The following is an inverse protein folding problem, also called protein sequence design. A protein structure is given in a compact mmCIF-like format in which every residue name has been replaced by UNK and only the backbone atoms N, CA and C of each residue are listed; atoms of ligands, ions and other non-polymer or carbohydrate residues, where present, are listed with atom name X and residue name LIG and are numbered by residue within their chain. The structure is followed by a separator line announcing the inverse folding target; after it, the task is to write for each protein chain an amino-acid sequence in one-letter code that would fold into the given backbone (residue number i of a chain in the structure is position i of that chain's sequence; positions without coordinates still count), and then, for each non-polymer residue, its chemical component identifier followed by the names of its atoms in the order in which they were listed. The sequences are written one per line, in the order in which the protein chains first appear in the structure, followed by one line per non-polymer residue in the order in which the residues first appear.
data_IF_194363605759
#
_entry.id   IF_194363605759
#
_cell.length_a   1.000
_cell.length_b   1.000
_cell.length_c   1.000
_cell.angle_alpha   90.00
_cell.angle_beta   90.00
_cell.angle_gamma   90.00
#
_symmetry.space_group_name_H-M   'P 1'
#
loop_
_entity.id
_entity.type
_entity.pdbx_description
1 polymer ?
#
# COMPACT_ATOMS: atom_id res chain seq x y z
N UNK A 1 3.97 33.77 -8.39
CA UNK A 1 3.27 32.57 -7.56
C UNK A 1 2.85 31.42 -7.83
N UNK A 2 1.36 32.10 -8.61
CA UNK A 2 0.34 31.11 -8.76
C UNK A 2 0.41 30.24 -9.86
N UNK A 3 0.82 30.59 -11.01
CA UNK A 3 0.70 30.29 -11.84
C UNK A 3 1.41 28.40 -11.53
N UNK A 4 2.62 28.64 -10.73
CA UNK A 4 3.39 27.62 -10.61
C UNK A 4 2.04 25.96 -9.89
N UNK A 5 1.08 26.96 -9.24
CA UNK A 5 0.14 25.68 -9.05
C UNK A 5 -1.16 24.97 -9.62
N UNK A 6 -1.59 26.39 -10.63
CA UNK A 6 -2.89 25.83 -11.36
C UNK A 6 -2.09 25.41 -12.13
N UNK A 7 -0.79 25.60 -13.18
CA UNK A 7 -0.40 24.79 -13.99
C UNK A 7 -0.58 23.65 -14.29
N UNK A 8 -0.53 23.20 -12.88
CA UNK A 8 -0.76 21.51 -13.02
C UNK A 8 -1.82 20.94 -13.32
N UNK A 9 -1.92 19.95 -14.39
CA UNK A 9 -3.22 19.45 -15.23
C UNK A 9 -4.52 18.72 -14.24
N UNK A 10 -4.35 18.41 -12.83
CA UNK A 10 -4.98 17.89 -12.30
C UNK A 10 -5.05 18.47 -11.18
N UNK A 11 -4.93 20.24 -11.38
CA UNK A 11 -5.25 21.22 -10.04
C UNK A 11 -6.47 21.77 -10.20
N UNK A 12 -7.50 21.41 -9.80
CA UNK A 12 -8.84 22.30 -9.62
C UNK A 12 -8.79 23.91 -9.61
N UNK A 13 -9.00 24.58 -10.76
CA UNK A 13 -9.06 25.66 -9.77
C UNK A 13 -10.55 26.82 -9.64
N UNK A 14 -10.56 27.19 -8.58
CA UNK A 14 -11.13 28.34 -7.95
C UNK A 14 -11.25 29.87 -8.18
N UNK A 15 -12.08 29.92 -9.17
CA UNK A 15 -12.12 31.23 -10.14
C UNK A 15 -13.06 31.79 -8.78
N UNK A 16 -12.53 32.53 -7.62
CA UNK A 16 -13.64 33.22 -7.31
C UNK A 16 -13.77 34.88 -7.36
N UNK A 17 -14.62 35.85 -7.39
CA UNK A 17 -14.91 36.58 -8.60
C UNK A 17 -16.36 37.45 -7.18
N UNK A 18 -16.02 38.79 -6.81
CA UNK A 18 -17.60 39.32 -6.37
C UNK A 18 -18.43 39.66 -7.25
N UNK A 19 -19.64 39.37 -6.41
CA UNK A 19 -20.51 40.00 -7.55
C UNK A 19 -21.17 41.12 -7.90
N UNK A 20 -20.15 42.09 -7.21
CA UNK A 20 -20.26 43.95 -7.46
C UNK A 20 -19.51 44.65 -8.24
N UNK A 21 -18.30 43.64 -9.09
CA UNK A 21 -17.80 44.07 -9.88
C UNK A 21 -18.05 43.04 -11.15
N UNK A 22 -17.40 43.98 -12.61
CA UNK A 22 -17.92 42.84 -13.76
C UNK A 22 -16.81 42.32 -13.95
N UNK A 23 -17.55 40.70 -14.27
CA UNK A 23 -16.67 39.62 -14.45
C UNK A 23 -16.05 39.12 -15.39
N UNK A 24 -15.85 40.40 -16.71
CA UNK A 24 -15.22 40.35 -18.02
C UNK A 24 -13.81 40.67 -17.44
N UNK A 25 -13.59 41.63 -16.48
CA UNK A 25 -12.66 41.99 -15.88
C UNK A 25 -11.64 41.34 -15.02
N UNK A 26 -12.09 40.03 -14.57
CA UNK A 26 -11.74 39.16 -13.44
C UNK A 26 -10.43 38.42 -13.73
N UNK A 27 -9.54 39.05 -12.70
CA UNK A 27 -8.23 38.55 -12.58
C UNK A 27 -8.14 37.27 -12.99
N UNK A 28 -9.14 36.29 -12.11
CA UNK A 28 -9.19 35.10 -11.46
C UNK A 28 -9.65 33.93 -12.11
N UNK A 29 -10.41 34.79 -13.27
CA UNK A 29 -10.70 34.13 -15.29
C UNK A 29 -9.61 33.95 -15.87
N UNK A 30 -9.15 35.24 -15.57
CA UNK A 30 -7.88 35.69 -16.61
C UNK A 30 -6.89 34.76 -16.72
N UNK A 31 -6.43 34.90 -15.81
CA UNK A 31 -5.46 33.83 -14.89
C UNK A 31 -5.55 32.11 -14.91
N UNK A 32 -6.79 31.86 -14.85
CA UNK A 32 -7.39 30.57 -15.31
C UNK A 32 -7.63 30.48 -16.72
N UNK A 33 -7.80 30.86 -17.79
CA UNK A 33 -7.54 31.16 -19.00
C UNK A 33 -6.78 30.62 -19.53
N UNK A 34 -5.27 31.34 -18.84
CA UNK A 34 -4.21 31.16 -19.46
C UNK A 34 -3.64 29.56 -19.32
N UNK A 35 -4.57 28.89 -18.16
CA UNK A 35 -3.84 27.73 -17.90
C UNK A 35 -5.26 26.48 -18.34
N UNK A 36 -6.30 26.78 -18.54
CA UNK A 36 -7.14 25.85 -18.66
C UNK A 36 -8.13 26.74 -19.77
N UNK A 37 -7.67 26.99 -21.08
CA UNK A 37 -8.23 27.43 -22.04
C UNK A 37 -9.87 27.07 -22.21
N UNK A 38 -9.79 25.62 -22.13
CA UNK A 38 -11.03 24.70 -22.45
C UNK A 38 -12.22 25.33 -21.12
N UNK A 39 -11.81 25.30 -20.23
CA UNK A 39 -12.64 25.93 -18.99
C UNK A 39 -13.21 24.25 -18.01
N UNK A 40 -12.11 23.10 -18.29
CA UNK A 40 -12.35 22.30 -18.07
C UNK A 40 -12.67 22.06 -16.48
N UNK A 41 -11.72 22.55 -15.54
CA UNK A 41 -11.43 22.38 -14.37
C UNK A 41 -11.30 23.33 -13.09
N UNK A 42 -12.10 24.50 -13.84
CA UNK A 42 -12.30 25.75 -13.41
C UNK A 42 -13.62 25.69 -12.97
N UNK A 43 -13.65 26.12 -11.98
CA UNK A 43 -15.09 27.00 -11.05
C UNK A 43 -15.42 27.62 -10.53
N UNK A 44 -16.42 28.29 -11.00
CA UNK A 44 -16.52 29.90 -10.88
C UNK A 44 -17.58 30.17 -9.28
N UNK A 45 -16.74 30.93 -8.75
CA UNK A 45 -17.51 31.18 -7.25
C UNK A 45 -17.55 32.45 -7.17
N UNK A 46 -19.20 32.91 -7.20
CA UNK A 46 -19.39 34.00 -6.88
C UNK A 46 -19.94 34.35 -5.35
N UNK A 47 -19.02 35.66 -4.94
CA UNK A 47 -18.98 35.98 -3.60
C UNK A 47 -19.84 37.23 -3.55
N UNK A 48 -20.61 38.07 -1.88
CA UNK A 48 -21.19 38.82 -2.30
C UNK A 48 -22.07 39.73 -2.99
N UNK A 49 -22.53 38.60 -3.17
CA UNK A 49 -24.20 38.32 -4.13
C UNK A 49 -25.25 39.28 -3.28
N UNK A 50 -24.72 39.61 -1.81
CA UNK A 50 -25.75 40.55 -0.86
C UNK A 50 -25.50 42.07 -0.71
N UNK A 51 -24.09 42.19 -1.63
CA UNK A 51 -23.59 43.45 -2.29
C UNK A 51 -23.80 44.25 -3.16
N UNK A 52 -24.64 43.96 -4.02
CA UNK A 52 -25.23 43.85 -5.07
C UNK A 52 -26.30 45.23 -4.57
N UNK A 53 -26.20 46.16 -6.05
CA UNK A 53 -26.76 47.04 -5.87
C UNK A 53 -28.33 46.63 -6.68
N UNK A 54 -29.79 47.56 -6.07
CA UNK A 54 -30.45 47.46 -5.87
C UNK A 54 -30.88 47.50 -7.71
N UNK A 55 -31.82 46.34 -8.00
CA UNK A 55 -32.19 46.30 -9.71
C UNK A 55 -31.07 45.24 -10.17
N UNK A 56 -29.81 45.00 -9.99
CA UNK A 56 -29.05 44.38 -10.46
C UNK A 56 -29.05 43.18 -10.29
N UNK A 57 -28.81 42.20 -11.09
CA UNK A 57 -28.98 40.62 -10.58
C UNK A 57 -27.38 39.91 -10.77
N UNK A 58 -27.34 38.76 -10.52
CA UNK A 58 -25.78 38.06 -11.44
C UNK A 58 -26.34 36.30 -11.64
N UNK A 59 -27.94 36.92 -12.03
CA UNK A 59 -28.71 35.33 -12.35
C UNK A 59 -27.91 34.69 -13.64
N UNK A 60 -27.74 35.57 -14.52
CA UNK A 60 -26.77 35.11 -16.06
C UNK A 60 -25.76 34.71 -15.74
N UNK A 61 -24.46 35.04 -14.73
CA UNK A 61 -23.50 33.80 -14.48
C UNK A 61 -24.01 32.87 -13.87
N UNK A 62 -24.85 32.70 -12.58
CA UNK A 62 -24.73 31.96 -11.70
C UNK A 62 -25.82 30.56 -13.07
N UNK A 63 -26.45 30.94 -13.74
CA UNK A 63 -26.98 30.60 -14.82
C UNK A 63 -25.94 29.64 -16.19
N UNK A 64 -24.98 30.25 -15.70
CA UNK A 64 -23.70 30.02 -17.03
C UNK A 64 -23.89 30.11 -18.08
N UNK A 65 -25.11 31.42 -18.39
CA UNK A 65 -25.05 32.31 -19.83
C UNK A 65 -23.81 32.78 -20.10
N UNK A 66 -23.28 34.07 -18.86
CA UNK A 66 -22.61 35.07 -19.63
C UNK A 66 -21.13 34.22 -19.68
N UNK A 67 -20.61 33.79 -18.71
CA UNK A 67 -19.35 33.54 -18.90
C UNK A 67 -19.16 31.72 -18.45
N UNK A 68 -19.08 31.14 -19.00
CA UNK A 68 -19.41 29.53 -20.01
C UNK A 68 -18.57 28.94 -18.81
N UNK A 69 -18.40 28.40 -17.79
CA UNK A 69 -17.52 27.42 -17.49
C UNK A 69 -17.97 25.86 -17.32
N UNK A 70 -17.32 24.52 -17.58
CA UNK A 70 -17.82 23.54 -17.67
C UNK A 70 -18.38 22.50 -16.31
N UNK A 71 -17.48 23.32 -15.14
CA UNK A 71 -18.06 23.28 -13.94
C UNK A 71 -19.40 24.13 -13.86
N UNK A 72 -19.52 25.03 -13.95
CA UNK A 72 -20.24 25.79 -13.73
C UNK A 72 -20.74 27.06 -12.80
N UNK A 73 -21.02 27.65 -12.20
CA UNK A 73 -21.29 28.79 -11.21
C UNK A 73 -21.56 28.33 -9.76
N UNK A 74 -21.09 28.85 -9.17
CA UNK A 74 -21.70 28.51 -7.72
C UNK A 74 -21.63 30.15 -6.51
N UNK A 75 -23.09 30.77 -6.14
CA UNK A 75 -23.11 31.66 -5.36
C UNK A 75 -23.45 30.98 -3.56
N UNK A 76 -21.73 31.53 -3.08
CA UNK A 76 -21.91 31.95 -1.92
C UNK A 76 -22.06 33.09 -1.03
N UNK A 77 -22.39 33.09 0.21
CA UNK A 77 -22.33 33.82 0.92
C UNK A 77 -21.76 33.91 2.23
N UNK A 78 -20.62 34.89 2.36
CA UNK A 78 -19.60 34.70 3.36
C UNK A 78 -19.93 35.96 4.86
N UNK A 79 -19.36 35.62 5.81
CA UNK A 79 -19.47 36.57 6.76
C UNK A 79 -19.18 37.97 6.34
N UNK A 80 -20.33 38.97 6.93
CA UNK A 80 -20.09 40.10 6.65
C UNK A 80 -18.88 41.04 7.83
N UNK A 81 -18.34 41.67 7.92
CA UNK A 81 -17.56 42.91 8.85
C UNK A 81 -18.47 43.29 10.01
N UNK A 82 -20.20 42.95 10.40
CA UNK A 82 -20.71 43.15 11.45
C UNK A 82 -20.64 41.56 11.75
N UNK A 83 -20.38 40.75 10.95
CA UNK A 83 -21.26 39.35 11.73
C UNK A 83 -19.71 38.82 12.12
N UNK A 84 -18.35 39.14 11.84
CA UNK A 84 -17.82 38.71 12.34
C UNK A 84 -17.32 39.56 14.23
N UNK A 85 -17.41 40.99 13.89
CA UNK A 85 -17.57 41.87 14.89
C UNK A 85 -18.43 41.13 16.12
N UNK A 86 -19.96 40.69 15.91
CA UNK A 86 -20.62 40.11 16.73
C UNK A 86 -20.03 38.99 17.01
N UNK A 87 -19.06 38.27 16.50
CA UNK A 87 -19.10 36.94 16.73
C UNK A 87 -20.11 35.62 16.20
N UNK A 88 -20.88 35.95 15.33
CA UNK A 88 -21.82 35.52 14.62
C UNK A 88 -21.25 33.94 14.46
N UNK A 89 -22.05 32.44 14.44
CA UNK A 89 -21.16 31.75 14.51
C UNK A 89 -22.19 31.19 13.13
N UNK A 90 -21.13 30.25 12.70
CA UNK A 90 -21.19 29.60 10.87
C UNK A 90 -22.54 28.95 10.85
N UNK A 91 -23.10 28.24 11.89
CA UNK A 91 -24.80 28.08 11.53
C UNK A 91 -25.56 29.16 11.02
N UNK A 92 -25.06 29.94 11.50
CA UNK A 92 -26.21 31.20 11.41
C UNK A 92 -25.65 32.17 10.42
N UNK A 93 -24.61 31.77 9.76
CA UNK A 93 -24.41 32.32 8.03
C UNK A 93 -24.92 31.23 7.27
N UNK A 94 -25.28 29.89 7.52
CA UNK A 94 -25.33 28.91 6.58
C UNK A 94 -27.12 29.16 6.39
N UNK A 95 -27.77 29.47 7.49
CA UNK A 95 -29.15 29.83 7.42
C UNK A 95 -29.36 31.11 6.83
N UNK A 96 -28.41 31.95 6.83
CA UNK A 96 -28.41 33.44 6.54
C UNK A 96 -28.53 32.89 4.65
N UNK A 97 -27.77 32.88 4.47
CA UNK A 97 -27.10 31.85 2.93
C UNK A 97 -28.66 31.42 2.23
N UNK A 98 -29.14 30.12 3.15
CA UNK A 98 -29.76 29.23 2.44
C UNK A 98 -31.44 30.42 2.58
N UNK A 99 -31.57 31.31 3.87
CA UNK A 99 -32.76 32.06 3.55
C UNK A 99 -32.58 33.30 2.25
N UNK A 100 -31.20 33.48 2.39
CA UNK A 100 -30.97 34.46 0.60
C UNK A 100 -31.44 33.84 -0.75
N UNK A 101 -30.98 32.91 -0.60
CA UNK A 101 -31.23 31.91 -1.81
C UNK A 101 -33.18 31.42 -2.10
N UNK A 102 -33.78 30.93 -1.02
CA UNK A 102 -35.12 31.02 -0.69
C UNK A 102 -36.17 32.29 -1.40
N UNK A 103 -35.54 33.59 -0.37
CA UNK A 103 -36.02 34.78 -0.21
C UNK A 103 -36.56 35.38 -1.72
N UNK A 104 -35.11 35.04 -2.15
CA UNK A 104 -34.65 36.29 -3.86
C UNK A 104 -35.57 35.29 -4.91
N UNK A 105 -36.62 35.83 -5.45
CA UNK A 105 -37.44 35.14 -6.66
C UNK A 105 -36.53 34.77 -7.74
N UNK A 106 -35.93 35.59 -7.65
CA UNK A 106 -34.54 35.25 -9.24
C UNK A 106 -33.69 34.58 -8.92
N UNK A 107 -33.40 33.90 -7.36
CA UNK A 107 -32.72 32.56 -7.32
C UNK A 107 -33.21 31.65 -6.98
N UNK A 108 -34.21 31.46 -6.60
CA UNK A 108 -35.28 30.05 -5.62
C UNK A 108 -35.19 29.40 -6.40
N UNK A 109 -35.01 29.32 -8.28
CA UNK A 109 -35.12 27.89 -8.39
C UNK A 109 -33.49 27.24 -8.79
N UNK A 110 -32.74 28.49 -8.51
CA UNK A 110 -31.22 28.11 -8.29
C UNK A 110 -30.56 27.75 -6.78
N UNK A 111 -31.40 27.64 -5.44
CA UNK A 111 -31.23 27.47 -4.26
C UNK A 111 -30.72 26.01 -3.92
N UNK A 112 -31.18 25.01 -4.40
CA UNK A 112 -30.74 23.81 -4.16
C UNK A 112 -28.94 23.62 -5.17
N UNK A 113 -28.63 24.25 -5.91
CA UNK A 113 -27.23 24.40 -6.89
C UNK A 113 -26.47 25.45 -6.30
N UNK A 114 -26.95 26.36 -5.19
CA UNK A 114 -26.15 27.44 -4.47
C UNK A 114 -25.62 27.32 -2.74
N UNK A 115 -24.88 28.05 -2.60
CA UNK A 115 -24.34 27.88 -1.07
C UNK A 115 -22.65 27.44 -0.87
N UNK A 116 -22.70 27.43 0.49
CA UNK A 116 -21.09 26.66 1.15
C UNK A 116 -21.75 25.47 0.67
N UNK A 117 -22.89 24.53 1.30
CA UNK A 117 -22.95 23.50 1.27
C UNK A 117 -23.00 22.55 0.22
N UNK A 118 -23.01 23.45 -0.78
CA UNK A 118 -23.36 22.65 -2.22
C UNK A 118 -22.40 22.76 -3.17
N UNK A 119 -21.40 23.93 -2.42
CA UNK A 119 -20.09 23.68 -2.76
C UNK A 119 -19.05 22.71 -2.51
N UNK A 120 -19.23 22.62 -1.01
CA UNK A 120 -18.68 21.98 -0.09
C UNK A 120 -18.88 20.62 -1.13
N UNK A 121 -19.99 19.49 -1.20
CA UNK A 121 -20.43 19.09 -1.90
C UNK A 121 -19.65 18.46 -3.15
N UNK A 122 -19.55 19.37 -3.92
CA UNK A 122 -19.17 19.68 -5.52
C UNK A 122 -17.62 19.79 -5.20
N UNK A 123 -17.04 20.05 -4.17
CA UNK A 123 -15.31 20.08 -3.88
C UNK A 123 -15.42 18.38 -3.88
N UNK A 124 -15.68 17.88 -2.77
CA UNK A 124 -15.60 16.33 -2.23
C UNK A 124 -15.93 15.61 -3.50
N UNK A 125 -17.34 16.12 -4.58
CA UNK A 125 -17.49 14.81 -5.58
C UNK A 125 -16.49 14.57 -6.12
N UNK A 126 -15.86 16.25 -6.42
CA UNK A 126 -14.34 15.80 -7.50
C UNK A 126 -13.35 15.59 -6.95
N UNK A 127 -12.97 16.17 -6.24
CA UNK A 127 -11.77 14.71 -5.61
C UNK A 127 -12.20 13.77 -5.03
N UNK A 128 -13.13 12.87 -4.98
CA UNK A 128 -12.99 11.66 -4.30
C UNK A 128 -13.19 11.27 -6.17
N UNK A 129 -13.61 11.74 -7.28
CA UNK A 129 -13.71 11.11 -8.51
C UNK A 129 -11.92 11.45 -8.80
N UNK A 130 -11.41 12.09 -8.60
CA UNK A 130 -9.90 11.96 -8.88
C UNK A 130 -8.98 10.99 -7.85
N UNK A 131 -9.54 10.41 -7.09
CA UNK A 131 -8.72 9.68 -5.83
C UNK A 131 -9.05 8.37 -6.66
N UNK A 132 -10.49 8.38 -6.96
CA UNK A 132 -11.11 7.05 -7.65
C UNK A 132 -10.46 6.77 -8.99
N UNK A 133 -9.88 7.51 -9.86
CA UNK A 133 -9.15 7.29 -10.92
C UNK A 133 -7.78 7.05 -10.79
N UNK A 134 -7.00 7.82 -9.68
CA UNK A 134 -5.58 7.45 -9.60
C UNK A 134 -5.57 6.03 -8.78
N UNK A 135 -6.93 5.35 -8.02
CA UNK A 135 -6.36 4.43 -7.18
C UNK A 135 -6.16 3.12 -8.38
N UNK A 136 -6.84 2.98 -9.09
CA UNK A 136 -6.22 1.79 -10.17
C UNK A 136 -4.81 1.97 -10.91
N UNK A 137 -4.09 2.88 -10.90
CA UNK A 137 -2.47 3.46 -11.44
C UNK A 137 -1.79 2.85 -10.27
N UNK A 138 -1.99 2.78 -8.68
CA UNK A 138 -1.72 2.79 -7.79
C UNK A 138 -1.45 1.11 -7.55
N UNK A 139 -2.56 0.64 -7.81
CA UNK A 139 -3.17 -1.09 -7.76
C UNK A 139 -1.62 -1.45 -8.91
N UNK A 140 -1.85 -1.17 -10.06
CA UNK A 140 -0.89 -1.43 -11.03
C UNK A 140 0.28 -1.96 -11.05
N UNK A 141 0.84 -0.15 -10.37
CA UNK A 141 2.33 0.02 -9.97
C UNK A 141 2.55 -1.55 -9.34
N UNK A 142 1.92 -1.55 -7.78
CA UNK A 142 1.82 -2.32 -7.14
C UNK A 142 1.81 -3.93 -7.49
N UNK A 143 1.38 -4.29 -8.61
CA UNK A 143 1.28 -5.34 -9.58
C UNK A 143 2.57 -5.61 -10.12
N UNK A 144 2.97 -4.19 -10.78
CA UNK A 144 4.09 -4.28 -11.50
C UNK A 144 5.81 -4.24 -10.61
N UNK A 145 5.84 -3.58 -9.18
CA UNK A 145 6.52 -4.24 -8.04
C UNK A 145 6.68 -5.66 -7.70
N UNK A 146 5.34 -6.20 -7.81
CA UNK A 146 5.15 -7.92 -7.43
C UNK A 146 5.92 -8.55 -8.13
N UNK A 147 5.37 -8.27 -9.79
CA UNK A 147 5.78 -9.16 -10.87
C UNK A 147 6.96 -8.70 -11.52
N UNK A 148 7.98 -8.09 -11.42
CA UNK A 148 8.82 -7.33 -11.44
C UNK A 148 8.61 -6.49 -13.13
N UNK A 149 8.12 -5.70 -13.75
CA UNK A 149 8.05 -5.09 -14.55
C UNK A 149 7.99 -3.65 -14.17
N UNK A 150 8.55 -2.69 -12.79
CA UNK A 150 8.95 -1.44 -12.56
C UNK A 150 9.88 -1.69 -11.69
N UNK A 151 11.04 -1.52 -12.32
CA UNK A 151 12.37 -1.18 -11.65
C UNK A 151 12.62 0.05 -10.84
N UNK A 152 12.14 0.04 -9.73
CA UNK A 152 12.37 1.07 -8.87
C UNK A 152 13.06 0.79 -7.60
N UNK A 153 13.95 1.71 -7.30
CA UNK A 153 15.14 1.08 -6.66
C UNK A 153 14.95 1.02 -5.21
N UNK A 154 15.07 -0.14 -4.73
CA UNK A 154 14.89 -0.41 -3.51
C UNK A 154 16.90 -0.54 -3.52
N UNK A 155 17.03 0.56 -2.39
CA UNK A 155 18.46 0.53 -1.62
C UNK A 155 19.30 -0.57 -0.92
N UNK A 156 19.65 -1.40 -1.40
CA UNK A 156 20.55 -2.08 -0.61
C UNK A 156 21.33 -1.76 0.18
N UNK A 157 21.31 -1.27 1.83
CA UNK A 157 22.63 -0.96 2.59
C UNK A 157 23.05 -2.45 2.93
N UNK A 158 24.16 -3.16 2.31
CA UNK A 158 24.82 -4.55 2.73
C UNK A 158 26.14 -3.24 3.19
N UNK A 159 26.14 -3.19 4.33
CA UNK A 159 27.79 -2.75 5.36
C UNK A 159 28.48 -3.97 5.38
N UNK A 160 29.39 -4.16 4.49
CA UNK A 160 30.29 -5.04 4.36
C UNK A 160 31.76 -4.22 5.01
N UNK A 161 31.68 -4.75 6.34
CA UNK A 161 33.04 -4.10 7.06
C UNK A 161 34.21 -4.93 6.35
N UNK A 162 34.89 -4.39 5.12
CA UNK A 162 36.49 -4.78 4.80
C UNK A 162 37.43 -3.21 5.19
N UNK A 163 38.01 -3.78 6.38
CA UNK A 163 39.47 -2.59 6.44
C UNK A 163 39.43 -1.47 5.82
N UNK A 164 38.73 -0.16 6.79
CA UNK A 164 39.17 1.01 6.53
C UNK A 164 38.37 1.48 5.08
N UNK A 165 37.82 0.69 4.28
CA UNK A 165 37.27 1.49 2.97
C UNK A 165 36.01 1.22 3.06
N UNK A 166 34.34 2.17 3.49
CA UNK A 166 33.33 2.00 3.10
C UNK A 166 33.16 2.13 1.68
N UNK A 167 33.35 0.95 0.98
CA UNK A 167 32.96 0.76 -0.76
C UNK A 167 31.49 0.58 -0.54
N UNK A 168 30.81 2.02 -0.77
CA UNK A 168 29.31 1.30 -1.26
C UNK A 168 29.02 1.43 -2.41
N UNK A 169 28.98 -0.17 -2.88
CA UNK A 169 29.23 -0.80 -4.06
C UNK A 169 27.24 -0.67 -4.12
N UNK A 170 27.09 0.32 -5.32
CA UNK A 170 25.73 0.11 -5.83
C UNK A 170 24.85 -0.89 -6.32
N UNK A 171 24.79 -2.18 -5.99
CA UNK A 171 23.84 -3.04 -6.84
C UNK A 171 22.81 -2.34 -7.46
N UNK A 172 22.37 -3.12 -8.62
CA UNK A 172 21.29 -2.98 -9.48
C UNK A 172 19.83 -3.43 -8.06
N UNK A 173 18.57 -1.86 -8.62
CA UNK A 173 17.38 -2.27 -8.32
C UNK A 173 16.95 -4.02 -8.44
N UNK A 174 17.14 -4.78 -7.25
CA UNK A 174 16.73 -6.05 -7.31
C UNK A 174 14.80 -5.46 -7.21
N UNK A 175 14.08 -6.14 -7.77
CA UNK A 175 12.51 -6.18 -7.83
C UNK A 175 12.35 -6.68 -6.38
N UNK A 176 11.03 -6.10 -6.00
CA UNK A 176 10.54 -7.02 -5.06
C UNK A 176 10.36 -8.55 -4.71
N UNK A 177 9.76 -8.99 -6.03
CA UNK A 177 9.19 -10.25 -6.16
C UNK A 177 10.95 -11.31 -6.50
N UNK A 178 11.84 -10.58 -7.06
CA UNK A 178 13.07 -11.01 -7.51
C UNK A 178 13.84 -10.96 -5.77
N UNK A 179 13.60 -10.16 -4.98
CA UNK A 179 14.25 -10.04 -3.71
C UNK A 179 13.86 -10.85 -2.91
N UNK A 180 12.23 -11.70 -2.65
CA UNK A 180 12.00 -12.45 -2.00
C UNK A 180 12.55 -13.74 -2.30
N UNK A 181 12.52 -14.45 -3.55
CA UNK A 181 13.10 -15.61 -4.44
C UNK A 181 14.97 -14.98 -3.22
N UNK A 182 15.10 -14.01 -3.85
CA UNK A 182 16.71 -14.41 -3.35
C UNK A 182 16.48 -14.52 -1.88
N UNK A 183 15.80 -13.58 -0.86
CA UNK A 183 15.75 -13.88 0.46
C UNK A 183 15.25 -15.09 0.92
N UNK A 184 14.43 -15.96 0.42
CA UNK A 184 13.76 -17.77 0.42
C UNK A 184 15.25 -18.10 0.04
N UNK A 185 15.96 -18.18 -0.93
CA UNK A 185 17.19 -19.11 -1.08
C UNK A 185 18.27 -18.79 -0.46
N UNK A 186 18.50 -17.75 0.44
CA UNK A 186 19.41 -17.34 1.17
C UNK A 186 19.33 -17.38 2.27
N UNK A 187 18.56 -16.26 3.16
CA UNK A 187 18.14 -15.98 4.47
C UNK A 187 17.47 -17.26 5.49
N UNK A 188 16.64 -17.45 4.53
CA UNK A 188 15.22 -18.33 4.52
C UNK A 188 15.91 -20.02 4.80
N UNK A 189 17.04 -20.17 3.57
CA UNK A 189 17.63 -21.33 3.66
C UNK A 189 18.45 -21.37 5.07
N UNK A 190 19.33 -20.80 5.14
CA UNK A 190 20.27 -20.78 6.33
C UNK A 190 19.41 -20.36 7.56
N UNK A 191 17.87 -19.84 7.92
CA UNK A 191 18.09 -19.79 9.45
C UNK A 191 16.86 -21.76 9.26
N UNK A 192 16.73 -22.54 8.14
CA UNK A 192 16.17 -23.70 7.85
C UNK A 192 17.66 -24.64 8.20
N UNK A 193 18.88 -24.06 8.37
CA UNK A 193 19.67 -25.17 8.41
C UNK A 193 20.16 -25.29 9.69
N UNK A 194 19.15 -25.99 11.09
CA UNK A 194 19.46 -26.06 12.36
C UNK A 194 20.33 -27.47 12.56
N UNK A 195 21.40 -27.31 13.19
CA UNK A 195 22.24 -28.27 13.22
C UNK A 195 21.61 -29.49 14.70
N UNK A 196 20.11 -29.86 13.91
CA UNK A 196 20.03 -31.19 14.77
C UNK A 196 20.47 -32.25 15.71
N UNK A 197 21.05 -32.20 16.52
CA UNK A 197 21.77 -33.11 17.36
C UNK A 197 21.27 -33.36 19.04
N UNK A 198 20.50 -34.54 18.58
CA UNK A 198 20.24 -35.00 20.23
C UNK A 198 21.16 -34.75 20.98
N UNK A 199 20.68 -34.67 22.11
CA UNK A 199 21.66 -34.40 24.19
C UNK A 199 21.44 -36.04 24.03
N UNK A 200 22.84 -36.30 24.18
CA UNK A 200 23.30 -37.83 25.08
C UNK A 200 22.89 -37.92 26.38
N UNK A 201 23.15 -37.15 27.48
CA UNK A 201 22.85 -36.92 28.26
C UNK A 201 21.12 -37.23 28.88
N UNK A 202 20.35 -36.16 27.97
CA UNK A 202 19.30 -36.47 27.77
C UNK A 202 18.83 -37.61 27.20
N UNK A 203 18.98 -37.80 26.25
CA UNK A 203 18.32 -39.44 25.77
C UNK A 203 18.79 -40.60 27.09
N UNK A 204 19.86 -40.05 27.42
CA UNK A 204 20.08 -41.58 28.40
C UNK A 204 19.13 -41.20 29.57
N UNK A 205 18.35 -40.12 30.20
CA UNK A 205 18.06 -39.78 31.11
C UNK A 205 16.42 -40.32 30.69
N UNK A 206 16.33 -40.04 29.63
CA UNK A 206 14.82 -40.37 28.72
C UNK A 206 14.58 -41.99 28.81
N UNK A 207 15.81 -42.61 28.12
CA UNK A 207 15.67 -43.89 28.08
C UNK A 207 15.64 -44.65 29.11
N UNK A 208 16.53 -44.11 30.54
CA UNK A 208 16.23 -44.47 31.55
C UNK A 208 14.57 -44.32 32.48
N UNK A 209 14.43 -43.36 32.30
CA UNK A 209 12.96 -42.87 32.83
C UNK A 209 11.87 -43.93 32.09
N UNK A 210 11.85 -44.25 31.04
CA UNK A 210 11.32 -45.04 30.01
C UNK A 210 11.19 -46.30 30.22
N UNK A 211 12.62 -47.14 30.42
CA UNK A 211 12.46 -48.68 30.90
C UNK A 211 11.89 -48.92 32.13
N UNK A 212 12.18 -47.61 33.16
CA UNK A 212 11.59 -47.75 34.68
C UNK A 212 12.60 -48.87 35.52
N UNK A 213 11.86 -49.67 36.36
CA UNK A 213 12.73 -50.49 37.51
C UNK A 213 12.76 -52.11 36.29
N UNK A 214 12.03 -51.88 34.98
CA UNK A 214 12.57 -53.03 34.42
C UNK A 214 13.54 -53.15 33.57
N UNK A 215 14.70 -53.84 33.43
CA UNK A 215 16.35 -53.54 32.68
C UNK A 215 15.54 -54.00 30.89
N UNK A 216 14.59 -53.48 30.11
CA UNK A 216 14.99 -53.79 29.09
C UNK A 216 15.99 -53.88 28.02
N UNK A 217 15.60 -54.75 27.03
CA UNK A 217 17.41 -55.28 26.02
C UNK A 217 17.24 -54.18 24.93
N UNK A 218 15.71 -53.77 24.83
CA UNK A 218 15.27 -53.01 23.27
C UNK A 218 15.09 -51.56 23.24
N UNK A 219 15.64 -50.98 22.62
CA UNK A 219 15.56 -49.14 22.89
C UNK A 219 13.67 -48.74 22.70
N UNK A 220 13.54 -48.02 23.73
CA UNK A 220 12.38 -47.44 23.53
C UNK A 220 11.37 -47.00 22.03
N UNK A 221 11.10 -47.37 21.74
CA UNK A 221 10.33 -46.33 20.15
C UNK A 221 9.67 -45.31 20.65
N UNK A 222 8.76 -45.05 22.20
CA UNK A 222 8.46 -43.89 22.65
C UNK A 222 10.15 -43.23 22.94
N UNK A 223 11.07 -43.14 23.46
CA UNK A 223 12.17 -42.39 23.28
C UNK A 223 12.49 -41.62 22.19
N UNK A 224 12.74 -42.55 21.08
CA UNK A 224 12.74 -41.87 19.43
C UNK A 224 11.48 -40.93 19.31
N UNK A 225 10.65 -41.14 19.70
CA UNK A 225 9.38 -40.06 19.48
C UNK A 225 9.69 -39.02 20.65
N UNK A 226 10.10 -39.05 21.47
CA UNK A 226 9.94 -37.78 22.68
C UNK A 226 11.41 -36.86 22.02
N UNK A 227 12.40 -37.60 21.91
CA UNK A 227 13.78 -36.95 20.93
C UNK A 227 13.33 -36.08 19.37
N UNK A 228 12.67 -36.83 18.81
CA UNK A 228 11.90 -36.51 17.75
C UNK A 228 11.45 -35.09 17.91
N UNK A 229 10.43 -34.96 18.41
CA UNK A 229 9.45 -34.23 18.68
C UNK A 229 10.24 -32.90 19.30
N UNK A 230 10.99 -33.00 20.22
CA UNK A 230 11.70 -31.77 20.73
C UNK A 230 12.69 -31.17 19.66
N UNK A 231 13.34 -32.20 18.66
CA UNK A 231 14.57 -31.62 17.55
C UNK A 231 13.40 -30.92 16.50
N UNK A 232 11.85 -31.22 16.28
CA UNK A 232 10.96 -30.84 14.79
C UNK A 232 10.29 -29.53 15.69
N UNK A 233 10.40 -29.05 16.70
CA UNK A 233 10.01 -28.23 17.62
C UNK A 233 10.78 -26.73 17.36
N UNK A 234 12.10 -27.15 16.89
CA UNK A 234 12.92 -26.25 16.95
C UNK A 234 12.97 -25.29 15.61
N UNK A 235 12.31 -25.92 14.43
CA UNK A 235 12.09 -25.40 13.51
C UNK A 235 10.34 -24.29 13.85
N UNK A 236 9.63 -24.20 14.68
CA UNK A 236 8.82 -22.87 14.61
C UNK A 236 9.25 -21.80 14.45
N UNK A 237 10.46 -21.52 15.60
CA UNK A 237 11.21 -20.14 15.99
C UNK A 237 11.59 -19.64 14.59
N UNK A 238 12.60 -20.02 13.19
CA UNK A 238 12.92 -19.78 12.30
C UNK A 238 12.02 -19.86 11.31
N UNK A 239 10.90 -20.47 11.40
CA UNK A 239 9.80 -20.41 10.24
C UNK A 239 9.18 -18.89 10.71
N UNK A 240 8.93 -18.38 12.00
CA UNK A 240 8.00 -17.50 12.37
C UNK A 240 9.73 -16.19 11.33
N UNK A 241 10.55 -16.27 11.76
CA UNK A 241 11.58 -15.21 11.34
C UNK A 241 11.36 -15.23 9.70
N UNK A 242 11.34 -15.99 9.53
CA UNK A 242 10.99 -16.44 7.82
C UNK A 242 9.81 -15.53 7.19
N UNK A 243 8.67 -15.67 7.60
CA UNK A 243 7.36 -14.98 7.73
C UNK A 243 7.55 -13.09 8.02
N UNK A 244 8.38 -13.17 8.75
CA UNK A 244 8.99 -11.70 9.72
C UNK A 244 9.38 -11.14 8.34
N UNK A 245 10.61 -12.01 7.52
CA UNK A 245 11.44 -10.81 6.82
C UNK A 245 10.74 -10.69 5.44
N UNK A 246 9.61 -11.73 5.18
CA UNK A 246 8.80 -11.50 4.11
C UNK A 246 7.98 -10.54 4.04
N UNK A 247 7.72 -10.24 5.52
CA UNK A 247 6.42 -9.32 6.09
C UNK A 247 6.73 -7.61 5.94
N UNK A 248 8.55 -7.93 6.11
CA UNK A 248 8.96 -6.41 6.05
C UNK A 248 9.27 -6.29 4.47
N UNK A 249 9.83 -7.08 3.69
CA UNK A 249 9.93 -6.49 2.18
C UNK A 249 8.35 -6.04 1.92
N UNK A 250 7.39 -6.97 2.13
CA UNK A 250 6.24 -6.51 1.53
C UNK A 250 5.89 -5.35 1.80
N UNK A 251 6.03 -4.63 3.12
CA UNK A 251 5.83 -3.74 3.44
C UNK A 251 6.66 -2.48 2.93
N UNK A 252 8.11 -2.27 2.82
CA UNK A 252 8.49 -1.56 2.22
C UNK A 252 8.08 -1.57 0.66
N UNK A 253 7.93 -2.33 0.28
CA UNK A 253 7.44 -2.06 -1.51
C UNK A 253 6.16 -1.58 -1.30
N UNK A 254 5.19 -1.48 -0.16
CA UNK A 254 3.94 -0.96 -0.19
C UNK A 254 4.44 -0.04 -0.11
N UNK A 255 5.27 0.85 1.05
CA UNK A 255 5.47 1.77 0.73
C UNK A 255 6.18 2.93 0.31
N UNK A 256 6.77 2.43 -0.46
CA UNK A 256 7.74 2.43 -2.29
C UNK A 256 6.67 2.89 -2.79
N UNK A 257 5.77 2.24 -2.97
CA UNK A 257 4.64 2.55 -4.17
C UNK A 257 3.62 3.49 -3.78
N UNK A 258 3.26 4.20 -2.07
CA UNK A 258 2.41 4.64 -1.89
C UNK A 258 3.16 6.24 -2.18
N UNK A 259 3.98 6.31 -2.55
CA UNK A 259 4.77 7.40 -3.20
C UNK A 259 3.85 8.32 -3.89
N UNK A 260 3.14 7.84 -4.89
CA UNK A 260 2.05 8.18 -5.98
C UNK A 260 1.48 9.07 -4.91
N UNK A 261 0.78 8.73 -3.74
CA UNK A 261 -0.23 9.53 -2.32
C UNK A 261 0.30 10.47 -1.86
N UNK A 262 1.85 10.97 -2.11
CA UNK A 262 2.21 11.53 -1.19
C UNK A 262 1.85 13.50 -1.46
N UNK A 263 0.35 13.52 -2.60
CA UNK A 263 -0.19 14.55 -2.62
C UNK A 263 -1.68 14.57 -1.95
N UNK A 264 -1.72 13.58 -1.14
CA UNK A 264 -2.96 13.36 -0.30
C UNK A 264 -2.66 13.06 0.86
N UNK A 265 -2.02 13.19 1.90
CA UNK A 265 -1.13 12.56 3.11
C UNK A 265 -2.32 11.70 4.15
N UNK A 266 -3.57 12.74 4.18
CA UNK A 266 -4.67 11.37 4.95
C UNK A 266 -5.25 10.42 3.81
N UNK A 267 -5.34 10.59 3.12
CA UNK A 267 -5.37 9.30 2.28
C UNK A 267 -3.94 8.31 2.26
N UNK A 268 -3.17 8.66 1.75
CA UNK A 268 -2.17 7.85 2.09
C UNK A 268 -1.54 7.12 3.54
N UNK A 269 -2.05 8.02 4.47
CA UNK A 269 -1.88 7.00 5.88
C UNK A 269 -3.02 6.19 6.05
N UNK A 270 -4.41 6.50 5.73
CA UNK A 270 -5.33 5.43 5.36
C UNK A 270 -5.20 4.26 4.53
N UNK A 271 -5.05 4.71 3.32
CA UNK A 271 -4.65 3.40 2.82
C UNK A 271 -3.25 2.51 3.08
N UNK A 272 -2.31 2.97 3.57
CA UNK A 272 -1.11 2.57 3.89
C UNK A 272 -1.97 1.68 5.75
N UNK A 273 -2.35 2.17 6.33
CA UNK A 273 -3.05 1.77 7.12
C UNK A 273 -3.80 0.06 6.98
N UNK A 274 -4.86 0.11 6.14
CA UNK A 274 -5.48 -0.57 5.57
C UNK A 274 -4.76 -2.11 5.15
N UNK A 275 -4.00 -1.83 4.61
CA UNK A 275 -2.83 -2.48 3.95
C UNK A 275 -1.92 -3.08 4.90
N UNK A 276 -1.73 -2.35 6.01
CA UNK A 276 -0.63 -3.13 6.93
C UNK A 276 -1.22 -4.26 7.86
N UNK A 277 -2.68 -3.50 8.05
CA UNK A 277 -3.84 -4.69 8.56
C UNK A 277 -3.83 -5.78 8.22
N UNK A 278 -4.00 -5.34 6.51
CA UNK A 278 -4.27 -7.10 6.39
C UNK A 278 -2.79 -7.69 5.81
N UNK A 279 -1.93 -7.21 5.58
CA UNK A 279 -0.43 -7.93 6.03
C UNK A 279 -0.23 -8.86 6.61
N UNK A 280 -0.06 -7.98 8.13
CA UNK A 280 -0.08 -8.51 9.18
C UNK A 280 -1.66 -9.60 9.62
N UNK A 281 -2.39 -9.81 8.93
CA UNK A 281 -3.43 -10.61 8.99
C UNK A 281 -3.03 -11.79 8.43
N UNK A 282 -2.77 -11.85 7.25
CA UNK A 282 -2.12 -12.58 6.42
C UNK A 282 -0.91 -13.17 6.66
N UNK A 283 0.05 -12.80 7.52
CA UNK A 283 1.55 -13.22 7.92
C UNK A 283 0.61 -13.98 8.93
N UNK A 284 0.13 -14.02 10.09
CA UNK A 284 -0.35 -14.80 11.30
C UNK A 284 -1.16 -16.07 10.65
N UNK A 285 -2.04 -15.68 9.38
CA UNK A 285 -2.85 -16.73 8.77
C UNK A 285 -1.42 -17.93 8.21
N UNK A 286 -0.31 -17.65 7.95
CA UNK A 286 0.33 -17.57 6.96
C UNK A 286 1.41 -19.00 8.08
N UNK A 287 1.40 -18.28 9.50
CA UNK A 287 2.71 -19.02 10.61
C UNK A 287 1.67 -19.91 11.30
N UNK A 288 0.34 -19.42 11.58
CA UNK A 288 -0.55 -20.68 12.17
C UNK A 288 -0.87 -22.10 11.01
N UNK A 289 -0.65 -21.94 9.61
CA UNK A 289 -0.22 -22.80 8.84
C UNK A 289 1.14 -23.24 8.84
N UNK A 290 1.89 -22.84 9.06
CA UNK A 290 3.19 -23.61 9.57
C UNK A 290 3.42 -24.28 10.58
N UNK A 291 2.63 -23.77 11.55
CA UNK A 291 3.06 -24.29 13.05
C UNK A 291 1.75 -25.23 13.28
N UNK A 292 0.91 -25.30 11.96
CA UNK A 292 -0.22 -26.78 11.88
C UNK A 292 0.92 -28.29 10.91
N UNK A 293 1.86 -27.40 10.21
CA UNK A 293 2.63 -28.38 9.17
C UNK A 293 3.37 -28.54 10.44
N UNK A 294 4.32 -28.22 11.33
CA UNK A 294 5.35 -28.48 12.27
C UNK A 294 4.41 -29.73 13.39
N UNK A 295 3.16 -29.12 13.62
CA UNK A 295 2.93 -30.18 14.38
C UNK A 295 2.34 -31.59 13.69
N UNK A 296 2.15 -31.38 12.35
CA UNK A 296 1.61 -32.30 11.54
C UNK A 296 2.99 -33.73 11.20
N UNK A 297 4.33 -33.09 11.30
CA UNK A 297 5.00 -33.73 11.48
C UNK A 297 5.76 -34.04 12.79
N UNK A 298 5.34 -33.64 14.08
CA UNK A 298 5.63 -34.15 15.37
C UNK A 298 4.52 -35.60 15.62
N UNK A 299 3.40 -35.60 14.96
CA UNK A 299 2.63 -36.34 15.13
C UNK A 299 2.86 -37.82 14.57
N UNK A 300 3.53 -37.89 13.26
CA UNK A 300 3.67 -38.99 12.85
C UNK A 300 5.07 -38.98 11.79
N UNK A 301 6.00 -39.79 12.42
CA UNK A 301 7.07 -39.91 12.29
C UNK A 301 7.23 -41.31 11.39
N UNK A 302 8.08 -41.21 9.96
CA UNK A 302 7.78 -42.31 9.02
C UNK A 302 9.07 -43.11 8.96
N UNK A 303 9.28 -44.24 9.46
CA UNK A 303 10.29 -45.00 9.69
C UNK A 303 10.56 -45.54 8.43
N UNK A 304 9.58 -46.14 7.36
CA UNK A 304 9.55 -46.25 5.93
C UNK A 304 10.22 -45.33 5.22
N UNK A 305 10.34 -44.35 5.28
CA UNK A 305 11.11 -43.21 4.04
C UNK A 305 12.15 -43.33 3.43
N UNK A 306 12.05 -43.22 2.09
CA UNK A 306 12.75 -43.89 1.22
C UNK A 306 14.68 -43.31 1.25
N UNK A 307 14.51 -42.00 1.87
CA UNK A 307 15.70 -41.42 2.34
C UNK A 307 16.22 -41.38 4.25
N UNK A 308 15.53 -42.46 4.48
CA UNK A 308 15.93 -43.55 6.16
C UNK A 308 16.33 -44.58 5.68
N UNK A 309 18.03 -44.70 5.95
CA UNK A 309 18.86 -46.03 6.26
C UNK A 309 19.62 -46.33 7.13
N UNK A 310 18.55 -47.19 7.84
CA UNK A 310 18.76 -47.72 9.40
C UNK A 310 19.46 -48.87 9.11
N UNK A 311 20.24 -49.31 7.86
CA UNK A 311 21.39 -50.31 7.87
C UNK A 311 23.07 -49.81 8.02
N UNK A 312 22.77 -47.88 8.34
CA UNK A 312 24.41 -47.76 8.51
C UNK A 312 25.09 -47.70 10.28
N UNK A 313 26.13 -48.83 9.79
CA UNK A 313 26.72 -48.44 11.77
C UNK A 313 27.33 -47.74 11.88
N UNK A 314 27.47 -47.36 13.14
CA UNK A 314 27.56 -46.01 14.01
C UNK A 314 29.01 -45.64 13.35
N UNK A 315 29.95 -45.96 12.77
CA UNK A 315 31.34 -45.51 12.67
C UNK A 315 31.51 -45.19 11.20
N UNK A 316 30.29 -44.89 10.11
CA UNK A 316 30.46 -44.27 9.37
C UNK A 316 30.61 -42.86 9.47
N UNK A 317 30.76 -41.41 8.45
CA UNK A 317 30.70 -40.24 8.85
C UNK A 317 29.24 -40.04 7.96
N UNK A 318 28.14 -39.27 8.91
CA UNK A 318 27.08 -38.78 8.38
C UNK A 318 26.95 -38.07 7.06
N UNK A 319 26.98 -38.57 6.00
CA UNK A 319 26.95 -37.57 4.81
C UNK A 319 25.57 -37.36 4.86
N UNK A 320 25.06 -35.63 4.61
CA UNK A 320 24.04 -35.40 4.81
C UNK A 320 23.31 -35.59 3.60
N UNK A 321 22.24 -35.97 3.81
CA UNK A 321 21.17 -36.77 2.59
C UNK A 321 21.41 -35.72 1.42
N UNK A 322 21.90 -35.80 0.08
CA UNK A 322 21.87 -35.34 -0.78
C UNK A 322 20.07 -34.83 -1.15
N UNK A 323 19.94 -33.43 -1.10
CA UNK A 323 18.48 -33.21 -1.18
C UNK A 323 17.97 -33.71 -2.48
N UNK A 324 16.87 -33.88 -2.54
CA UNK A 324 16.39 -34.82 -3.93
C UNK A 324 16.99 -34.28 -4.97
N UNK A 325 17.69 -34.95 -5.50
CA UNK A 325 18.29 -34.24 -7.08
C UNK A 325 17.60 -33.90 -8.21
N UNK A 326 16.76 -33.44 -8.14
CA UNK A 326 15.92 -32.79 -9.27
C UNK A 326 16.71 -33.20 -10.74
N UNK A 327 16.44 -34.19 -11.20
CA UNK A 327 16.92 -34.49 -12.37
C UNK A 327 16.07 -33.98 -13.24
N UNK A 328 16.29 -32.55 -13.38
CA UNK A 328 15.75 -31.58 -14.72
C UNK A 328 16.07 -32.47 -15.84
N UNK A 329 15.10 -33.33 -16.06
CA UNK A 329 14.98 -34.29 -17.72
C UNK A 329 15.82 -32.86 -18.45
N UNK A 330 16.75 -32.75 -19.63
CA UNK A 330 17.45 -32.44 -20.42
C UNK A 330 16.30 -31.81 -21.13
N UNK A 331 14.95 -31.15 -21.02
CA UNK A 331 14.18 -30.69 -21.48
C UNK A 331 13.38 -29.81 -20.95
N UNK A 332 14.15 -28.87 -20.40
CA UNK A 332 13.46 -27.48 -20.06
C UNK A 332 14.39 -26.26 -20.64
N UNK A 333 14.07 -25.77 -21.67
CA UNK A 333 14.32 -24.72 -22.48
C UNK A 333 13.41 -23.54 -22.05
N UNK A 334 14.28 -22.79 -21.34
CA UNK A 334 13.41 -21.45 -20.87
C UNK A 334 13.58 -20.81 -22.37
N UNK A 335 12.28 -20.25 -23.18
CA UNK A 335 12.27 -19.89 -24.09
C UNK A 335 11.97 -17.97 -23.31
N UNK A 336 13.04 -17.10 -23.77
CA UNK A 336 12.97 -15.78 -23.55
C UNK A 336 11.55 -15.13 -24.42
N UNK A 337 11.09 -14.56 -23.72
CA UNK A 337 10.12 -13.40 -23.98
C UNK A 337 10.28 -12.82 -24.80
N UNK A 338 10.01 -13.00 -26.08
CA UNK A 338 10.25 -11.26 -27.65
C UNK A 338 9.70 -10.23 -26.83
N UNK A 339 10.48 -8.89 -26.84
CA UNK A 339 10.31 -8.41 -26.88
C UNK A 339 9.86 -7.65 -29.03
N UNK A 340 8.96 -7.71 -29.13
CA UNK A 340 8.18 -6.76 -29.75
C UNK A 340 8.77 -6.23 -31.11
N UNK A 341 8.85 -6.84 -32.39
CA UNK A 341 8.59 -6.18 -33.99
C UNK A 341 8.80 -4.93 -33.76
N UNK A 342 10.04 -4.91 -34.97
CA UNK A 342 9.70 -3.59 -35.55
C UNK A 342 10.95 -4.14 -36.98
N UNK A 343 11.21 -4.17 -38.31
CA UNK A 343 9.86 -3.26 -39.56
C UNK A 343 10.41 -3.74 -40.27
N UNK A 344 9.63 -4.73 -41.33
CA UNK A 344 9.37 -4.13 -43.10
C UNK A 344 10.59 -3.64 -43.35
N UNK A 345 10.71 -4.18 -44.58
CA UNK A 345 11.49 -3.68 -46.04
C UNK A 345 9.41 -3.17 -46.53
#
# INVERSE_FOLDING_TARGET
MILNYIKQPECLILAVSPANQDLATSDALEIARQVDPQRLRTIGVLTKLDLMDEGTNARDILENRQVTLKRGWVGVLNRSQSDIENGRDVQHILDKEKNFFLSKPYYRHLSDKMGTPFLRRMLQRTLRSHIKAALPQVRTRWKAVLHGQVGEQVHQRHRVETDGSVRTDRYEAVVCGAYINYKLNTEVQSNLRLNLVPDDEEMTVLITNLNGLRGSISFPSLALDCVNRKLIAQFEYPLEKCVDCIHEILQEAVNESAALLNRYPATKAEVLFRIDRSLKKEAELTLQKLRDHVQAEMFYVNLEHPDLDLSVKSDDPVVPAVGPTKKFGKHVLLRPRNSSSQQRH
#
